data_IF_857685114734
#
_entry.id   IF_857685114734
#
_cell.length_a   1.000
_cell.length_b   1.000
_cell.length_c   1.000
_cell.angle_alpha   90.00
_cell.angle_beta   90.00
_cell.angle_gamma   90.00
#
_symmetry.space_group_name_H-M   'P 1'
#
loop_
_entity.id
_entity.type
_entity.pdbx_description
1 polymer ?
#
# COMPACT_ATOMS: atom_id res chain seq x y z
N UNK A 1 0.80 13.31 -2.70
CA UNK A 1 0.67 11.59 -2.81
C UNK A 1 2.30 11.85 -3.63
N UNK A 2 3.46 11.38 -3.17
CA UNK A 2 4.78 11.19 -4.11
C UNK A 2 4.79 10.78 -5.31
N UNK A 3 4.37 11.10 -6.37
CA UNK A 3 4.49 10.31 -7.49
C UNK A 3 5.84 9.55 -8.11
N UNK A 4 5.75 8.28 -7.66
CA UNK A 4 7.04 7.84 -8.11
C UNK A 4 7.49 8.16 -9.17
N UNK A 5 8.35 9.56 -9.21
CA UNK A 5 9.05 9.62 -11.00
C UNK A 5 9.68 8.58 -11.07
N UNK A 6 9.66 8.04 -12.56
CA UNK A 6 10.81 7.29 -13.48
C UNK A 6 12.16 7.43 -12.92
N UNK A 7 12.42 7.09 -11.90
CA UNK A 7 13.88 7.15 -11.42
C UNK A 7 14.75 5.88 -11.28
N UNK A 8 15.97 6.56 -12.27
CA UNK A 8 16.65 5.41 -12.00
C UNK A 8 16.53 4.08 -11.05
N UNK A 9 16.16 2.77 -12.46
CA UNK A 9 16.17 1.58 -11.74
C UNK A 9 17.79 0.98 -11.22
N UNK A 10 17.54 0.69 -9.76
CA UNK A 10 18.72 0.34 -9.13
C UNK A 10 18.29 -1.27 -9.69
N UNK A 11 19.81 -2.35 -9.88
CA UNK A 11 19.96 -3.42 -9.54
C UNK A 11 19.83 -4.51 -8.51
N UNK A 12 18.86 -5.24 -7.89
CA UNK A 12 19.18 -5.87 -6.59
C UNK A 12 19.12 -7.45 -7.11
N UNK A 13 20.19 -7.78 -6.61
CA UNK A 13 20.26 -9.46 -6.50
C UNK A 13 19.36 -9.86 -5.48
N UNK A 14 18.79 -11.41 -5.68
CA UNK A 14 17.59 -11.67 -4.89
C UNK A 14 17.59 -13.02 -5.00
N UNK A 15 17.93 -13.78 -3.94
CA UNK A 15 17.71 -14.91 -3.56
C UNK A 15 16.48 -15.65 -3.56
N UNK A 16 16.25 -17.05 -4.68
CA UNK A 16 14.72 -17.25 -4.89
C UNK A 16 15.02 -18.95 -5.02
N UNK A 17 14.61 -19.68 -4.29
CA UNK A 17 13.98 -21.27 -4.13
C UNK A 17 14.15 -21.59 -6.20
N UNK A 18 14.83 -22.73 -6.17
CA UNK A 18 15.55 -22.84 -8.03
C UNK A 18 14.05 -23.55 -8.47
N UNK A 19 13.29 -24.31 -7.09
CA UNK A 19 12.36 -24.87 -7.85
C UNK A 19 10.95 -23.67 -8.89
N UNK A 20 10.65 -22.50 -7.82
CA UNK A 20 10.07 -21.90 -7.99
C UNK A 20 10.32 -20.63 -9.49
N UNK A 21 11.92 -20.68 -9.62
CA UNK A 21 12.27 -20.11 -10.53
C UNK A 21 12.20 -20.80 -11.95
N UNK A 22 12.54 -22.15 -12.12
CA UNK A 22 11.71 -22.82 -12.64
C UNK A 22 10.26 -23.22 -13.07
N UNK A 23 9.02 -22.72 -12.32
CA UNK A 23 8.07 -22.85 -12.59
C UNK A 23 7.56 -21.23 -13.19
N UNK A 24 8.39 -20.47 -12.32
CA UNK A 24 8.21 -19.12 -13.20
C UNK A 24 8.16 -18.90 -14.75
N UNK A 25 9.73 -19.85 -15.25
CA UNK A 25 9.88 -19.86 -16.25
C UNK A 25 8.95 -20.66 -17.76
N UNK A 26 8.77 -21.63 -16.47
CA UNK A 26 8.02 -22.86 -17.55
C UNK A 26 6.75 -22.31 -17.66
N UNK A 27 5.66 -21.22 -17.24
CA UNK A 27 4.99 -20.16 -17.03
C UNK A 27 4.89 -18.92 -17.81
N UNK A 28 6.07 -18.81 -18.45
CA UNK A 28 6.84 -17.40 -19.01
C UNK A 28 6.57 -16.18 -18.17
N UNK A 29 6.72 -16.40 -17.08
CA UNK A 29 6.26 -14.91 -15.92
C UNK A 29 7.54 -14.34 -15.76
N UNK A 30 7.75 -12.89 -16.10
CA UNK A 30 8.42 -12.19 -15.82
C UNK A 30 8.86 -11.81 -14.69
N UNK A 31 9.63 -12.52 -14.05
CA UNK A 31 10.41 -12.25 -12.30
C UNK A 31 10.51 -11.11 -11.72
N UNK A 32 10.95 -10.14 -12.95
CA UNK A 32 11.31 -8.44 -12.64
C UNK A 32 9.97 -7.99 -12.02
N UNK A 33 9.30 -7.92 -13.36
CA UNK A 33 8.30 -7.59 -12.98
C UNK A 33 7.21 -8.28 -11.59
N UNK A 34 7.34 -9.35 -12.05
CA UNK A 34 6.57 -10.17 -10.47
C UNK A 34 7.10 -9.48 -8.93
N UNK A 35 8.61 -9.58 -9.02
CA UNK A 35 8.91 -9.30 -8.09
C UNK A 35 8.82 -7.85 -7.61
N UNK A 36 9.10 -6.89 -8.56
CA UNK A 36 8.68 -5.20 -8.43
C UNK A 36 7.13 -4.99 -7.90
N UNK A 37 6.66 -5.82 -8.27
CA UNK A 37 4.82 -5.76 -7.58
C UNK A 37 4.54 -6.29 -6.57
N UNK A 38 5.21 -7.52 -6.30
CA UNK A 38 4.82 -8.00 -4.65
C UNK A 38 5.92 -6.98 -4.02
N UNK A 39 6.79 -6.80 -4.30
CA UNK A 39 7.54 -5.34 -3.25
C UNK A 39 6.68 -4.28 -3.16
N UNK A 40 6.64 -3.84 -4.18
CA UNK A 40 5.27 -2.66 -4.30
C UNK A 40 3.87 -2.91 -3.18
N UNK A 41 3.59 -3.49 -3.31
CA UNK A 41 2.85 -4.35 -2.62
C UNK A 41 3.13 -4.35 -1.36
N UNK A 42 3.89 -4.75 -0.67
CA UNK A 42 4.35 -4.64 0.52
C UNK A 42 4.78 -3.67 1.26
N UNK A 43 5.77 -3.18 0.85
CA UNK A 43 5.81 -2.15 0.67
C UNK A 43 4.35 -0.82 1.17
N UNK A 44 4.00 -0.83 -0.04
CA UNK A 44 2.32 0.22 0.45
C UNK A 44 1.72 -0.84 1.80
N UNK A 45 1.99 -2.18 1.97
CA UNK A 45 0.81 -2.17 3.18
C UNK A 45 1.31 -1.94 4.23
N UNK A 46 2.94 -2.05 4.59
CA UNK A 46 3.61 -1.15 5.58
C UNK A 46 3.62 -0.04 5.64
N UNK A 47 3.33 1.19 4.91
CA UNK A 47 3.28 2.36 4.53
C UNK A 47 1.65 2.52 5.18
N UNK A 48 0.80 1.69 4.91
CA UNK A 48 -0.37 2.02 5.47
C UNK A 48 -0.71 1.43 6.81
N UNK A 49 -0.23 0.54 7.62
CA UNK A 49 -0.49 0.04 8.65
C UNK A 49 0.68 1.12 9.45
N UNK A 50 1.67 1.50 9.20
CA UNK A 50 2.28 3.10 9.86
C UNK A 50 1.55 4.23 9.91
N UNK A 51 1.20 4.23 8.79
CA UNK A 51 0.09 5.53 9.07
C UNK A 51 -1.10 5.75 9.48
N UNK A 52 -1.88 4.27 9.78
CA UNK A 52 -2.59 3.97 10.40
C UNK A 52 -2.18 4.29 12.21
N UNK A 53 -1.42 3.45 12.50
CA UNK A 53 -0.78 4.08 13.74
C UNK A 53 -0.68 4.96 14.21
N UNK A 54 -0.23 6.20 13.02
CA UNK A 54 0.15 7.43 13.64
C UNK A 54 -1.09 8.22 13.45
N UNK A 55 -1.92 8.03 13.12
CA UNK A 55 -3.30 8.52 12.68
C UNK A 55 -4.38 8.13 13.64
N UNK A 56 -4.32 6.93 14.38
CA UNK A 56 -4.75 6.47 14.96
C UNK A 56 -5.43 7.21 16.16
N UNK A 57 -4.66 7.95 16.70
CA UNK A 57 -5.64 9.03 17.86
C UNK A 57 -6.13 10.15 16.81
N UNK A 58 -5.77 11.21 16.12
CA UNK A 58 -6.31 11.42 15.30
C UNK A 58 -8.10 11.20 14.68
N UNK A 59 -7.94 10.05 14.17
CA UNK A 59 -8.67 9.18 13.72
C UNK A 59 -10.44 8.89 15.47
N UNK A 60 -9.50 8.59 16.43
CA UNK A 60 -10.25 8.46 17.38
C UNK A 60 -10.72 9.81 17.65
N UNK A 61 -10.50 11.12 17.85
CA UNK A 61 -10.90 12.02 18.12
C UNK A 61 -11.46 12.59 17.28
N UNK A 62 -11.94 12.67 15.99
CA UNK A 62 -12.53 13.08 14.89
C UNK A 62 -13.84 11.99 15.31
N UNK A 63 -13.80 10.95 15.58
CA UNK A 63 -14.78 9.70 15.48
C UNK A 63 -15.79 9.92 16.67
N UNK A 64 -14.90 10.48 17.87
CA UNK A 64 -16.25 10.66 18.49
C UNK A 64 -16.31 12.00 18.73
N UNK A 65 -15.49 13.01 18.56
CA UNK A 65 -16.23 14.09 18.28
C UNK A 65 -17.96 14.22 17.15
N UNK A 66 -17.96 13.46 15.94
CA UNK A 66 -19.09 12.86 15.16
C UNK A 66 -19.84 12.56 15.85
N UNK A 67 -19.44 11.17 16.87
CA UNK A 67 -20.13 10.91 17.63
C UNK A 67 -21.35 11.97 18.58
N UNK A 68 -20.79 12.85 19.16
CA UNK A 68 -21.62 13.98 19.99
C UNK A 68 -21.80 15.16 19.39
N UNK A 69 -21.31 15.29 17.96
CA UNK A 69 -22.01 16.67 17.36
C UNK A 69 -22.89 16.09 16.31
N UNK A 70 -22.53 14.90 15.74
CA UNK A 70 -23.11 14.22 14.32
C UNK A 70 -22.10 15.29 13.51
N UNK A 71 -22.87 14.58 12.21
CA UNK A 71 -21.82 14.59 10.73
C UNK A 71 -21.47 15.99 10.47
N UNK A 72 -20.51 16.89 10.23
CA UNK A 72 -20.29 18.27 9.72
C UNK A 72 -21.09 18.62 8.64
N UNK A 73 -21.76 20.03 8.04
CA UNK A 73 -22.77 19.70 6.85
C UNK A 73 -23.16 18.67 6.65
N UNK A 74 -24.16 17.66 7.64
CA UNK A 74 -25.03 16.78 7.51
C UNK A 74 -26.83 17.82 6.98
N UNK A 75 -26.59 18.72 7.66
CA UNK A 75 -27.87 19.59 7.15
C UNK A 75 -28.07 20.16 5.47
N UNK A 76 -26.92 19.90 4.77
CA UNK A 76 -26.92 20.17 3.24
C UNK A 76 -26.61 19.01 2.47
N UNK A 77 -27.09 17.71 3.03
CA UNK A 77 -26.83 16.50 2.54
C UNK A 77 -28.35 16.87 1.07
N UNK A 78 -28.06 16.39 0.13
CA UNK A 78 -28.85 16.40 -0.97
C UNK A 78 -29.04 14.53 -1.05
N UNK A 79 -30.13 13.92 -1.15
CA UNK A 79 -29.89 12.68 -1.29
C UNK A 79 -30.85 12.26 -2.57
#
# INVERSE_FOLDING_TARGET
MPRITSGSRQAANVTLPVRLLKEAKQLGINLSRACENGLAQEVSRLRRQQWLQHNAPAIKDWNEKVDKEGLPLDEYRQF
#
